data_IF_933532885347
#
_entry.id   IF_933532885347
#
_cell.length_a   1.000
_cell.length_b   1.000
_cell.length_c   1.000
_cell.angle_alpha   90.00
_cell.angle_beta   90.00
_cell.angle_gamma   90.00
#
_symmetry.space_group_name_H-M   'P 1'
#
loop_
_entity.id
_entity.type
_entity.pdbx_description
1 polymer ?
#
# COMPACT_ATOMS: atom_id res chain seq x y z
N UNK A 1 62.96 53.76 -9.91
CA UNK A 1 64.28 53.68 -11.02
C UNK A 1 64.62 52.74 -11.79
N UNK A 2 64.56 52.98 -13.02
CA UNK A 2 64.72 52.05 -13.97
C UNK A 2 64.30 50.63 -13.76
N UNK A 3 63.88 49.39 -14.92
CA UNK A 3 64.29 49.50 -16.33
C UNK A 3 65.29 48.24 -16.04
N UNK A 4 64.97 47.23 -16.72
CA UNK A 4 65.63 46.61 -17.98
C UNK A 4 65.24 45.29 -18.21
N UNK A 5 64.61 45.20 -19.38
CA UNK A 5 64.45 43.64 -20.37
C UNK A 5 65.71 43.50 -21.11
N UNK A 6 66.05 42.01 -20.69
CA UNK A 6 67.34 41.66 -22.20
C UNK A 6 66.66 40.13 -21.93
N UNK A 7 66.43 39.78 -22.67
CA UNK A 7 66.25 39.77 -24.24
C UNK A 7 66.73 38.73 -24.95
N UNK A 8 66.07 37.68 -26.03
CA UNK A 8 66.72 36.41 -27.17
C UNK A 8 67.29 35.40 -26.89
N UNK A 9 67.20 34.37 -27.60
CA UNK A 9 66.42 34.08 -28.60
C UNK A 9 66.79 32.50 -28.72
N UNK A 10 66.23 31.77 -29.51
CA UNK A 10 66.05 30.06 -30.23
C UNK A 10 66.16 29.43 -29.11
N UNK A 11 65.67 28.03 -30.05
CA UNK A 11 65.13 27.43 -30.38
C UNK A 11 64.44 25.90 -30.81
N UNK A 12 63.49 26.08 -31.91
CA UNK A 12 62.64 25.15 -31.90
C UNK A 12 62.51 24.04 -31.15
N UNK A 13 61.64 22.97 -30.80
CA UNK A 13 61.50 21.52 -31.22
C UNK A 13 60.41 21.36 -31.13
N UNK A 14 59.06 20.82 -31.63
CA UNK A 14 57.99 19.88 -31.42
C UNK A 14 57.78 18.94 -30.88
N UNK A 15 56.79 18.66 -30.30
CA UNK A 15 55.55 17.54 -30.40
C UNK A 15 54.61 18.04 -30.04
N UNK A 16 54.02 17.97 -30.43
CA UNK A 16 52.30 17.83 -30.68
C UNK A 16 51.52 16.71 -29.86
N UNK A 17 50.48 16.83 -28.51
CA UNK A 17 49.70 16.08 -28.22
C UNK A 17 48.55 17.01 -28.21
N UNK A 18 47.92 16.69 -29.10
CA UNK A 18 46.32 16.39 -29.39
C UNK A 18 45.89 16.11 -27.89
N UNK A 19 45.36 16.45 -26.97
CA UNK A 19 44.54 15.88 -26.17
C UNK A 19 42.56 16.22 -26.85
N UNK A 20 42.78 14.91 -26.82
CA UNK A 20 41.21 14.91 -26.91
C UNK A 20 40.19 15.18 -26.09
N UNK A 21 39.43 16.50 -26.28
CA UNK A 21 38.38 17.09 -25.25
C UNK A 21 37.12 15.83 -25.91
N UNK A 22 36.81 15.17 -25.08
CA UNK A 22 35.22 14.56 -24.85
C UNK A 22 34.57 15.30 -24.93
N UNK A 23 33.31 16.27 -25.36
CA UNK A 23 32.59 16.84 -25.29
C UNK A 23 31.39 16.10 -24.40
N UNK A 24 30.68 16.27 -23.18
CA UNK A 24 30.11 16.28 -22.73
C UNK A 24 28.46 16.71 -23.07
N UNK A 25 27.79 15.83 -24.03
CA UNK A 25 26.60 15.60 -24.64
C UNK A 25 26.01 15.81 -23.42
N UNK A 26 25.44 17.39 -23.38
CA UNK A 26 23.98 17.23 -22.46
C UNK A 26 23.36 16.56 -22.70
N UNK A 27 22.87 15.44 -21.87
CA UNK A 27 21.58 14.65 -22.20
C UNK A 27 20.20 15.97 -21.76
N UNK A 28 19.97 16.75 -22.17
CA UNK A 28 18.56 17.50 -22.10
C UNK A 28 17.47 16.36 -23.15
N UNK A 29 17.18 15.76 -21.80
CA UNK A 29 16.25 14.52 -22.38
C UNK A 29 15.21 15.54 -21.88
N UNK A 30 14.47 15.91 -23.49
CA UNK A 30 13.12 16.54 -23.50
C UNK A 30 11.90 16.03 -22.76
N UNK A 31 11.89 16.10 -21.97
CA UNK A 31 10.36 15.48 -21.12
C UNK A 31 8.95 16.72 -21.42
N UNK A 32 8.77 17.28 -22.44
CA UNK A 32 8.18 18.08 -22.84
C UNK A 32 6.86 17.18 -22.68
N UNK A 33 6.35 16.63 -21.77
CA UNK A 33 4.71 16.47 -21.88
C UNK A 33 4.03 17.86 -21.77
N UNK A 34 2.92 17.55 -22.18
CA UNK A 34 1.50 18.92 -22.13
C UNK A 34 1.04 18.66 -20.83
N UNK A 35 0.63 19.47 -20.12
CA UNK A 35 0.07 19.52 -19.05
C UNK A 35 -0.77 18.36 -19.26
N UNK A 36 -0.81 17.34 -18.73
CA UNK A 36 -1.95 16.15 -18.30
C UNK A 36 -2.66 16.82 -17.42
N UNK A 37 -4.09 17.46 -17.69
CA UNK A 37 -4.94 18.03 -16.47
C UNK A 37 -4.65 16.67 -15.44
N UNK A 38 -4.34 17.14 -14.08
CA UNK A 38 -3.83 15.86 -13.45
C UNK A 38 -5.68 15.76 -12.56
N UNK A 39 -5.53 14.20 -13.01
CA UNK A 39 -7.53 13.89 -12.29
C UNK A 39 -7.14 14.01 -10.94
N UNK A 40 -8.05 15.08 -10.51
CA UNK A 40 -8.63 15.92 -9.25
C UNK A 40 -10.20 15.08 -9.34
N UNK A 41 -10.39 13.60 -8.09
CA UNK A 41 -11.72 13.18 -8.11
C UNK A 41 -12.44 14.30 -7.14
N UNK A 42 -14.10 13.64 -7.39
CA UNK A 42 -14.88 15.00 -6.92
C UNK A 42 -15.34 14.02 -5.84
N UNK A 43 -15.41 12.43 -5.68
CA UNK A 43 -15.00 11.82 -4.45
C UNK A 43 -14.33 10.80 -4.51
N UNK A 44 -13.90 10.33 -2.98
CA UNK A 44 -13.59 8.45 -2.59
C UNK A 44 -14.13 7.78 -2.18
N UNK A 45 -13.93 6.64 -2.76
CA UNK A 45 -15.52 5.62 -2.27
C UNK A 45 -14.46 4.42 -1.94
N UNK A 46 -13.88 4.07 -0.36
CA UNK A 46 -13.84 2.75 -0.18
C UNK A 46 -14.66 1.80 -0.06
N UNK A 47 -14.21 0.43 -1.01
CA UNK A 47 -14.79 -1.00 -1.03
C UNK A 47 -13.42 -1.92 -0.63
N UNK A 48 -13.80 -2.72 0.39
CA UNK A 48 -12.77 -3.51 0.71
C UNK A 48 -13.60 -4.25 1.97
N UNK A 49 -12.73 -5.20 2.57
CA UNK A 49 -12.18 -5.29 3.59
C UNK A 49 -11.79 -4.54 4.99
N UNK A 50 -11.98 -5.27 6.46
CA UNK A 50 -11.02 -4.14 7.67
C UNK A 50 -10.29 -3.11 7.38
N UNK A 51 -9.19 -3.61 6.53
CA UNK A 51 -7.93 -2.72 5.61
C UNK A 51 -8.37 -1.21 5.55
N UNK A 52 -9.74 -1.49 5.25
CA UNK A 52 -9.87 -0.28 4.87
C UNK A 52 -11.50 0.95 5.71
N UNK A 53 -11.32 -0.23 6.41
CA UNK A 53 -12.39 0.43 7.21
C UNK A 53 -12.02 1.34 8.35
N UNK A 54 -13.06 2.32 8.63
CA UNK A 54 -13.01 3.69 9.88
C UNK A 54 -14.47 3.37 10.09
N UNK A 55 -14.63 2.63 11.22
CA UNK A 55 -15.88 2.61 12.15
C UNK A 55 -16.58 4.01 12.85
N UNK A 56 -17.52 3.83 13.11
CA UNK A 56 -18.60 4.91 13.51
C UNK A 56 -18.25 5.56 14.38
N UNK A 57 -17.35 5.14 15.09
CA UNK A 57 -16.28 5.75 16.35
C UNK A 57 -14.79 6.58 16.22
N UNK A 58 -14.45 6.56 14.80
CA UNK A 58 -13.46 6.66 14.62
C UNK A 58 -12.20 5.32 14.42
N UNK A 59 -12.33 4.54 14.95
CA UNK A 59 -11.41 3.29 15.01
C UNK A 59 -11.49 2.68 14.03
N UNK A 60 -9.93 2.21 13.88
CA UNK A 60 -9.72 1.90 12.92
C UNK A 60 -9.38 -0.02 12.85
N UNK A 61 -9.01 -0.53 12.07
CA UNK A 61 -8.53 -1.85 12.32
C UNK A 61 -6.85 -1.95 11.97
N UNK A 62 -6.05 -1.02 12.80
CA UNK A 62 -4.01 -0.92 12.83
C UNK A 62 -4.66 -0.26 14.08
N UNK A 63 -3.28 0.22 14.75
CA UNK A 63 -2.85 1.02 15.52
C UNK A 63 -3.80 2.16 15.90
N UNK A 64 -4.72 2.60 16.42
CA UNK A 64 -5.13 3.79 16.80
C UNK A 64 -4.51 5.12 17.58
N UNK A 65 -4.28 5.90 17.59
CA UNK A 65 -3.63 7.25 17.60
C UNK A 65 -4.61 8.37 18.74
N UNK A 66 -4.13 8.69 19.58
CA UNK A 66 -4.30 9.45 20.57
C UNK A 66 -4.73 11.21 19.74
N UNK A 67 -5.33 11.84 20.42
CA UNK A 67 -5.09 13.27 19.95
C UNK A 67 -3.41 14.24 20.41
N UNK A 68 -2.99 13.89 21.42
CA UNK A 68 -1.40 14.14 21.64
C UNK A 68 -1.42 13.66 22.78
N UNK A 69 -0.36 13.26 23.04
CA UNK A 69 0.54 12.86 24.44
C UNK A 69 -0.06 12.90 25.46
N UNK A 70 -0.24 13.67 25.70
CA UNK A 70 -0.93 14.77 27.01
C UNK A 70 -2.88 14.15 26.98
N UNK A 71 -3.39 14.14 25.70
CA UNK A 71 -4.78 14.10 25.72
C UNK A 71 -4.89 12.42 25.19
N UNK A 72 -5.08 11.18 25.57
CA UNK A 72 -5.55 9.80 25.20
C UNK A 72 -6.83 9.87 24.35
N UNK A 73 -8.20 10.59 24.49
CA UNK A 73 -8.86 11.26 23.42
C UNK A 73 -8.44 10.25 22.13
N UNK A 74 -8.80 9.63 21.53
CA UNK A 74 -8.63 8.87 19.75
C UNK A 74 -9.06 9.67 19.31
N UNK A 75 -8.02 9.70 18.11
CA UNK A 75 -7.92 10.60 17.28
C UNK A 75 -8.21 9.95 15.97
N UNK A 76 -9.23 10.07 15.17
CA UNK A 76 -10.11 9.28 13.66
C UNK A 76 -8.21 9.65 12.58
N UNK A 77 -7.81 10.97 12.61
CA UNK A 77 -6.78 11.45 11.60
C UNK A 77 -5.05 11.00 12.02
N UNK A 78 -4.99 10.69 13.20
CA UNK A 78 -3.66 10.26 13.89
C UNK A 78 -3.81 8.67 13.29
N UNK A 79 -2.35 7.91 12.70
CA UNK A 79 -1.94 6.72 12.28
C UNK A 79 -3.13 6.65 11.77
N UNK A 80 -3.09 7.12 10.47
CA UNK A 80 -4.02 6.55 9.20
C UNK A 80 -4.00 5.89 8.56
N UNK A 81 -5.07 5.02 8.07
CA UNK A 81 -5.17 3.70 7.03
C UNK A 81 -5.17 4.23 6.23
N UNK A 82 -4.40 3.48 4.69
CA UNK A 82 -3.94 3.62 3.48
C UNK A 82 -5.27 4.59 2.21
N UNK A 83 -6.69 4.64 2.62
CA UNK A 83 -8.03 5.33 2.15
C UNK A 83 -7.81 6.59 2.55
N UNK A 84 -7.69 6.72 3.73
CA UNK A 84 -7.24 8.32 4.45
C UNK A 84 -6.59 9.28 3.92
N UNK A 85 -5.20 8.34 3.82
CA UNK A 85 -3.80 9.09 3.07
C UNK A 85 -4.21 9.52 1.70
N UNK A 86 -4.56 8.55 1.19
CA UNK A 86 -5.12 9.11 -0.42
C UNK A 86 -6.23 10.32 -0.41
N UNK A 87 -7.21 9.81 0.04
CA UNK A 87 -8.12 10.99 0.90
C UNK A 87 -7.59 12.16 0.88
N UNK A 88 -6.73 12.15 1.89
CA UNK A 88 -6.27 13.39 2.46
C UNK A 88 -5.20 14.11 1.24
N UNK A 89 -4.66 13.66 0.29
CA UNK A 89 -3.64 14.11 -0.61
C UNK A 89 -4.48 14.42 -1.75
N UNK A 90 -5.65 14.42 -1.83
CA UNK A 90 -7.16 15.10 -2.34
C UNK A 90 -7.63 16.04 -1.86
N UNK A 91 -7.44 16.59 -0.49
CA UNK A 91 -7.77 17.42 0.28
C UNK A 91 -9.51 17.13 0.93
N UNK A 92 -9.45 15.64 0.74
CA UNK A 92 -10.78 14.95 1.06
C UNK A 92 -10.49 14.47 2.52
N UNK A 93 -11.99 14.66 2.97
CA UNK A 93 -11.85 13.86 4.75
C UNK A 93 -13.75 12.91 5.02
N UNK A 94 -13.15 11.48 5.31
CA UNK A 94 -14.09 11.02 5.76
C UNK A 94 -14.45 11.33 7.21
N UNK A 95 -16.49 11.36 6.88
CA UNK A 95 -17.13 12.21 7.99
C UNK A 95 -16.61 11.22 9.57
N UNK A 96 -16.08 10.78 9.74
CA UNK A 96 -15.84 9.74 11.15
C UNK A 96 -14.54 10.45 11.34
N UNK A 97 -13.52 11.47 10.49
CA UNK A 97 -12.42 11.98 10.41
C UNK A 97 -12.74 13.31 10.68
N UNK A 98 -13.64 14.46 10.81
CA UNK A 98 -14.15 15.61 10.13
C UNK A 98 -14.47 16.45 11.31
N UNK A 99 -13.49 16.77 12.44
CA UNK A 99 -13.70 17.48 13.30
C UNK A 99 -13.86 18.86 13.30
N UNK A 100 -13.18 19.49 12.11
CA UNK A 100 -13.55 20.72 11.26
C UNK A 100 -14.57 21.42 10.34
N UNK A 101 -15.13 20.31 10.36
CA UNK A 101 -16.84 20.36 9.56
C UNK A 101 -16.39 20.58 8.04
N UNK A 102 -15.23 20.36 7.94
CA UNK A 102 -15.30 20.29 6.18
C UNK A 102 -16.54 19.49 5.25
N UNK A 103 -16.20 20.07 4.07
CA UNK A 103 -17.29 19.35 2.94
C UNK A 103 -17.04 17.41 3.05
N UNK A 104 -17.44 16.72 3.50
CA UNK A 104 -17.30 15.23 3.22
C UNK A 104 -17.46 14.66 2.15
N UNK A 105 -16.05 14.72 1.56
CA UNK A 105 -16.08 14.08 0.05
C UNK A 105 -15.39 12.59 -0.40
N UNK A 106 -15.13 11.65 1.15
CA UNK A 106 -14.65 10.53 1.08
C UNK A 106 -15.46 9.59 1.71
N UNK A 107 -15.83 8.49 1.17
CA UNK A 107 -16.95 7.69 1.82
C UNK A 107 -16.32 5.79 1.94
N UNK A 108 -16.97 5.60 2.76
CA UNK A 108 -15.97 3.79 2.85
C UNK A 108 -17.20 3.38 2.91
N UNK A 109 -16.78 2.27 2.02
CA UNK A 109 -18.35 1.06 2.04
C UNK A 109 -17.89 -0.09 2.42
N UNK A 110 -16.00 -0.14 2.39
CA UNK A 110 -15.36 -1.29 3.24
C UNK A 110 -16.05 -2.05 4.28
N UNK A 111 -16.20 -3.47 4.94
CA UNK A 111 -16.76 -3.86 5.75
C UNK A 111 -15.18 -4.81 6.67
N UNK A 112 -15.82 -5.04 7.66
CA UNK A 112 -14.67 -6.11 8.37
C UNK A 112 -15.20 -7.22 8.06
N UNK A 113 -14.08 -8.56 7.74
CA UNK A 113 -14.12 -9.66 7.58
C UNK A 113 -15.37 -10.02 6.02
N UNK A 114 -14.96 -9.00 5.21
CA UNK A 114 -15.89 -8.94 3.73
C UNK A 114 -14.50 -9.86 3.03
N UNK A 115 -15.23 -10.54 2.09
CA UNK A 115 -14.29 -11.27 1.03
C UNK A 115 -14.96 -10.76 -0.33
N UNK A 116 -14.45 -11.61 -1.38
CA UNK A 116 -15.09 -11.23 -2.76
C UNK A 116 -16.01 -11.32 -3.22
N UNK A 117 -16.82 -11.82 -2.75
CA UNK A 117 -17.82 -12.39 -2.70
C UNK A 117 -19.08 -10.47 -2.17
N UNK A 118 -18.57 -10.19 -0.95
CA UNK A 118 -19.54 -8.76 -0.45
C UNK A 118 -18.88 -7.54 -1.26
N UNK A 119 -17.98 -7.82 -2.17
CA UNK A 119 -17.50 -6.28 -2.93
C UNK A 119 -18.81 -5.97 -3.59
N UNK A 120 -19.43 -6.88 -4.31
CA UNK A 120 -20.92 -6.81 -5.45
C UNK A 120 -21.77 -5.70 -4.40
N UNK A 121 -21.67 -6.10 -3.11
CA UNK A 121 -23.27 -5.73 -2.19
C UNK A 121 -22.57 -4.01 -1.50
N UNK A 122 -20.91 -4.17 -1.37
CA UNK A 122 -20.82 -2.44 -1.55
C UNK A 122 -20.72 -1.75 -2.91
N UNK A 123 -20.28 -3.00 -3.90
CA UNK A 123 -20.68 -1.94 -5.06
C UNK A 123 -21.84 -1.41 -5.54
N UNK A 124 -22.79 -1.78 -5.15
CA UNK A 124 -23.93 -1.78 -5.07
C UNK A 124 -24.25 -0.44 -4.40
N UNK A 125 -23.71 -0.27 -3.50
CA UNK A 125 -23.75 1.43 -2.86
C UNK A 125 -23.23 2.54 -3.32
N UNK A 126 -22.43 2.24 -4.41
CA UNK A 126 -21.33 3.36 -5.27
C UNK A 126 -22.40 4.53 -5.24
N UNK A 127 -23.84 4.12 -6.16
CA UNK A 127 -24.30 5.21 -6.59
C UNK A 127 -23.48 5.31 -8.87
N UNK A 128 -24.01 5.96 -8.94
CA UNK A 128 -23.91 6.81 -10.71
C UNK A 128 -22.04 7.02 -10.26
N UNK A 129 -21.70 6.61 -11.23
CA UNK A 129 -20.35 6.64 -11.39
C UNK A 129 -20.45 7.84 -12.85
N UNK A 130 -19.34 8.75 -12.79
CA UNK A 130 -19.86 9.96 -13.94
C UNK A 130 -18.30 10.40 -14.42
N UNK A 131 -17.18 9.09 -14.43
CA UNK A 131 -15.82 9.71 -14.79
C UNK A 131 -15.04 10.19 -13.68
N UNK A 132 -15.60 10.71 -12.25
CA UNK A 132 -14.78 11.68 -11.57
C UNK A 132 -15.00 11.03 -10.24
N UNK A 133 -15.33 10.16 -10.33
CA UNK A 133 -15.34 9.71 -8.78
C UNK A 133 -13.95 8.11 -8.44
N UNK A 134 -13.54 8.71 -7.78
CA UNK A 134 -11.84 7.32 -7.61
C UNK A 134 -12.86 6.26 -6.25
N UNK A 135 -12.83 4.91 -7.09
CA UNK A 135 -12.88 4.26 -6.17
C UNK A 135 -11.81 3.38 -6.14
N UNK A 136 -11.75 2.97 -4.25
CA UNK A 136 -10.41 1.79 -4.01
C UNK A 136 -11.28 0.72 -3.51
N UNK A 137 -10.21 -0.25 -4.07
CA UNK A 137 -10.29 -2.01 -3.67
C UNK A 137 -9.17 -2.06 -2.95
N UNK A 138 -9.41 -2.67 -2.24
CA UNK A 138 -8.71 -3.93 -1.20
C UNK A 138 -9.60 -5.09 -0.81
N UNK A 139 -9.55 -6.17 -1.08
CA UNK A 139 -9.72 -7.72 -0.55
C UNK A 139 -9.28 -8.64 -1.25
N UNK A 140 -9.24 -9.79 -0.21
CA UNK A 140 -8.96 -11.18 -0.51
C UNK A 140 -8.53 -11.72 0.36
N UNK A 141 -7.78 -10.75 1.25
CA UNK A 141 -6.91 -11.75 2.28
C UNK A 141 -7.75 -12.04 2.99
N UNK A 142 -9.18 -12.16 3.79
CA UNK A 142 -10.45 -13.28 3.98
C UNK A 142 -10.65 -14.29 3.32
N UNK A 143 -10.59 -14.28 2.17
CA UNK A 143 -10.77 -15.40 0.86
C UNK A 143 -9.39 -16.20 0.96
N UNK A 144 -8.14 -15.90 1.08
CA UNK A 144 -7.35 -16.18 1.20
C UNK A 144 -6.54 -17.59 2.65
N UNK A 145 -7.32 -16.34 4.12
CA UNK A 145 -6.91 -17.16 5.32
C UNK A 145 -8.32 -18.23 5.32
N UNK A 146 -9.42 -18.31 4.61
CA UNK A 146 -10.18 -18.87 4.42
C UNK A 146 -10.13 -20.38 4.01
N UNK A 147 -9.53 -20.19 2.99
CA UNK A 147 -9.19 -21.54 1.80
C UNK A 147 -7.77 -21.57 2.81
N UNK A 148 -7.03 -21.63 3.13
CA UNK A 148 -5.55 -21.74 4.03
C UNK A 148 -6.32 -22.43 4.90
N UNK A 149 -7.25 -22.16 5.82
CA UNK A 149 -7.84 -23.02 7.12
C UNK A 149 -8.28 -24.13 6.72
N UNK A 150 -8.62 -24.46 5.71
CA UNK A 150 -9.24 -25.71 4.70
C UNK A 150 -7.89 -27.15 4.75
N UNK A 151 -6.90 -26.13 4.85
CA UNK A 151 -5.53 -27.12 4.57
C UNK A 151 -4.77 -27.89 5.83
N UNK A 152 -4.87 -29.14 6.03
CA UNK A 152 -4.49 -29.77 4.81
C UNK A 152 -5.34 -31.12 4.44
N UNK A 153 -6.72 -30.76 5.02
CA UNK A 153 -8.00 -31.37 4.93
C UNK A 153 -8.38 -31.12 3.02
N UNK A 154 -7.96 -30.03 2.63
CA UNK A 154 -8.32 -29.41 0.81
C UNK A 154 -6.68 -29.92 0.97
N UNK A 155 -5.97 -30.12 -0.59
CA UNK A 155 -4.92 -30.44 -1.37
C UNK A 155 -4.94 -28.39 -1.52
N UNK A 156 -3.21 -28.24 -1.73
CA UNK A 156 -2.82 -26.92 -1.98
C UNK A 156 -3.28 -26.75 -3.53
N UNK A 157 -3.61 -27.22 -4.15
CA UNK A 157 -3.89 -27.36 -5.82
C UNK A 157 -4.90 -27.18 -5.76
N UNK A 158 -6.65 -27.75 -5.04
CA UNK A 158 -7.38 -27.35 -4.96
C UNK A 158 -7.73 -25.66 -4.18
N UNK A 159 -7.66 -25.96 -3.16
CA UNK A 159 -7.32 -24.49 -2.78
C UNK A 159 -6.45 -23.28 -3.72
N UNK A 160 -5.24 -23.53 -4.43
CA UNK A 160 -5.17 -22.42 -5.40
C UNK A 160 -6.06 -22.40 -6.59
N UNK A 161 -6.72 -23.23 -7.11
CA UNK A 161 -7.71 -23.25 -7.97
C UNK A 161 -8.64 -22.33 -7.57
N UNK A 162 -9.28 -23.06 -6.69
CA UNK A 162 -10.25 -21.79 -5.65
C UNK A 162 -9.85 -20.34 -6.26
N UNK A 163 -9.08 -20.08 -5.38
CA UNK A 163 -8.20 -18.89 -5.09
C UNK A 163 -7.95 -18.26 -6.31
N UNK A 164 -7.67 -18.98 -7.41
CA UNK A 164 -7.74 -18.56 -8.76
C UNK A 164 -8.81 -17.89 -9.27
N UNK A 165 -10.35 -18.76 -9.41
CA UNK A 165 -11.34 -18.19 -9.75
C UNK A 165 -12.20 -16.85 -8.31
N UNK A 166 -11.42 -16.69 -7.25
CA UNK A 166 -12.07 -15.96 -6.88
C UNK A 166 -11.47 -14.57 -6.98
N UNK A 167 -10.14 -14.69 -7.29
CA UNK A 167 -8.61 -13.82 -7.94
C UNK A 167 -9.67 -13.02 -9.10
N UNK A 168 -9.89 -13.83 -9.70
CA UNK A 168 -11.43 -13.54 -11.06
C UNK A 168 -12.31 -12.90 -11.05
N UNK A 169 -12.83 -13.28 -9.97
CA UNK A 169 -14.64 -12.77 -10.15
C UNK A 169 -14.33 -11.24 -8.93
N UNK A 170 -13.33 -10.90 -8.21
CA UNK A 170 -12.42 -10.04 -8.13
C UNK A 170 -12.45 -8.47 -9.07
N UNK A 171 -11.91 -9.23 -10.16
CA UNK A 171 -11.00 -8.44 -11.34
C UNK A 171 -12.50 -7.90 -12.27
N UNK A 172 -13.35 -8.91 -12.43
CA UNK A 172 -15.01 -8.35 -13.00
C UNK A 172 -15.70 -7.46 -12.17
N UNK A 173 -15.64 -7.65 -11.22
CA UNK A 173 -16.20 -6.19 -10.27
C UNK A 173 -15.38 -5.34 -10.66
N UNK A 174 -14.17 -5.20 -10.61
CA UNK A 174 -13.01 -3.96 -10.36
C UNK A 174 -12.84 -3.32 -12.29
N UNK A 175 -13.47 -4.32 -12.84
CA UNK A 175 -13.65 -3.89 -14.44
C UNK A 175 -15.52 -3.14 -14.37
N UNK A 176 -15.98 -3.87 -13.84
CA UNK A 176 -17.53 -3.49 -13.57
C UNK A 176 -17.86 -1.55 -13.33
N UNK A 177 -16.82 -1.63 -12.41
CA UNK A 177 -16.67 -0.47 -11.78
C UNK A 177 -16.20 0.47 -12.66
N UNK A 178 -14.94 0.52 -13.29
CA UNK A 178 -14.04 0.94 -14.03
C UNK A 178 -15.46 1.16 -15.74
N UNK A 179 -16.57 0.43 -15.74
CA UNK A 179 -17.25 0.26 -17.08
C UNK A 179 -18.48 1.59 -16.88
N UNK A 180 -18.45 1.17 -15.69
CA UNK A 180 -19.64 1.79 -15.08
C UNK A 180 -19.44 3.49 -14.65
N UNK A 181 -17.79 3.95 -15.21
CA UNK A 181 -17.52 5.27 -15.18
C UNK A 181 -16.64 5.44 -14.30
N UNK A 182 -16.04 4.61 -13.41
CA UNK A 182 -15.26 4.65 -12.15
C UNK A 182 -13.88 4.67 -12.61
N UNK A 183 -12.42 5.75 -12.13
CA UNK A 183 -11.51 5.64 -11.68
C UNK A 183 -11.14 4.92 -10.56
N UNK A 184 -10.40 3.85 -11.13
CA UNK A 184 -10.18 2.40 -9.37
C UNK A 184 -9.09 2.13 -9.65
N UNK A 185 -8.56 2.58 -8.31
CA UNK A 185 -7.15 1.81 -7.61
C UNK A 185 -7.82 0.81 -6.92
N UNK A 186 -7.25 -0.45 -7.35
CA UNK A 186 -6.97 -1.66 -7.19
C UNK A 186 -5.80 -2.32 -6.66
N UNK A 187 -5.73 -2.38 -5.08
CA UNK A 187 -4.70 -3.31 -4.34
C UNK A 187 -4.41 -4.66 -4.38
N UNK A 188 -3.67 -5.38 -4.55
CA UNK A 188 -3.32 -6.77 -4.61
C UNK A 188 -3.17 -6.80 -3.07
N UNK A 189 -3.58 -8.54 -2.94
CA UNK A 189 -3.60 -8.75 -1.31
C UNK A 189 -2.79 -8.40 -0.73
N UNK A 190 -2.04 -7.91 0.34
CA UNK A 190 -0.70 -8.07 0.88
C UNK A 190 0.01 -9.34 0.92
N UNK A 191 1.25 -10.41 0.84
CA UNK A 191 1.81 -11.18 0.92
C UNK A 191 1.71 -12.22 2.25
N UNK A 192 0.75 -12.41 2.92
CA UNK A 192 0.11 -13.00 3.95
C UNK A 192 1.23 -13.95 4.20
N UNK A 193 2.04 -14.79 3.63
CA UNK A 193 3.14 -15.56 4.11
C UNK A 193 4.03 -15.23 4.76
N UNK A 194 4.23 -13.63 4.97
CA UNK A 194 5.23 -12.40 5.18
C UNK A 194 4.32 -12.07 6.59
N UNK A 195 3.35 -12.39 6.95
CA UNK A 195 2.61 -11.95 7.95
C UNK A 195 2.99 -12.61 9.68
N UNK A 196 2.58 -12.04 10.35
CA UNK A 196 3.12 -13.05 11.94
C UNK A 196 2.24 -13.54 12.20
N UNK A 197 0.80 -13.64 11.65
CA UNK A 197 0.13 -14.94 11.29
C UNK A 197 0.89 -16.63 10.71
N UNK A 198 1.28 -15.86 9.51
CA UNK A 198 1.92 -17.09 8.50
C UNK A 198 3.32 -17.78 9.62
N UNK A 199 4.03 -16.63 10.06
CA UNK A 199 5.45 -17.76 11.19
C UNK A 199 4.54 -18.13 12.31
N UNK A 200 3.69 -17.59 12.50
CA UNK A 200 3.20 -18.55 13.74
C UNK A 200 2.80 -19.82 13.17
N UNK A 201 2.01 -20.17 11.70
CA UNK A 201 1.57 -21.33 11.60
C UNK A 201 2.86 -21.88 11.23
N UNK A 202 3.87 -21.80 10.53
CA UNK A 202 5.09 -22.29 10.13
C UNK A 202 5.77 -22.98 11.53
N UNK A 203 5.75 -22.25 12.63
CA UNK A 203 6.51 -22.64 14.06
C UNK A 203 4.96 -24.31 14.74
N UNK A 204 3.95 -23.71 14.50
CA UNK A 204 3.32 -24.97 14.91
C UNK A 204 2.89 -26.31 14.00
N UNK A 205 3.27 -25.97 13.08
CA UNK A 205 3.40 -27.04 11.97
C UNK A 205 3.74 -27.39 11.25
N UNK A 206 4.03 -28.69 11.33
CA UNK A 206 5.90 -29.50 10.87
C UNK A 206 5.94 -30.56 9.30
N UNK A 207 3.73 -30.22 9.04
CA UNK A 207 3.86 -30.99 7.61
C UNK A 207 4.26 -30.03 6.48
N UNK A 208 4.47 -29.08 6.43
CA UNK A 208 4.90 -28.06 5.26
C UNK A 208 5.12 -26.33 5.74
N UNK A 209 5.94 -26.05 5.07
CA UNK A 209 6.12 -24.57 5.07
C UNK A 209 5.18 -24.00 5.35
N UNK A 210 4.07 -23.87 5.88
CA UNK A 210 2.77 -23.21 6.12
C UNK A 210 3.17 -21.54 5.19
N UNK A 211 4.03 -20.71 5.95
CA UNK A 211 4.49 -19.71 5.43
C UNK A 211 4.44 -19.68 4.01
N UNK A 212 5.42 -20.60 3.66
CA UNK A 212 5.72 -20.46 1.87
C UNK A 212 4.35 -20.85 1.63
N UNK A 213 3.61 -21.55 1.89
CA UNK A 213 1.84 -22.51 1.93
C UNK A 213 1.18 -21.18 1.23
N UNK A 214 1.20 -20.24 2.48
CA UNK A 214 0.14 -19.15 2.45
C UNK A 214 0.97 -17.96 1.15
N UNK A 215 2.21 -17.93 1.30
CA UNK A 215 2.78 -16.63 0.36
C UNK A 215 1.71 -17.82 -1.20
N UNK A 216 2.23 -18.68 -1.49
CA UNK A 216 2.01 -19.53 -2.79
C UNK A 216 -0.15 -19.32 -2.65
N UNK A 217 -0.37 -19.39 -2.09
CA UNK A 217 -1.99 -19.44 -1.85
C UNK A 217 -2.39 -17.95 -2.42
N UNK A 218 -1.55 -16.39 -1.66
CA UNK A 218 -1.78 -15.24 -2.12
C UNK A 218 -1.30 -14.81 -3.69
N UNK A 219 -0.79 -15.40 -4.19
CA UNK A 219 0.56 -14.99 -5.22
C UNK A 219 -0.32 -16.00 -6.59
N UNK A 220 -1.52 -17.00 -6.06
CA UNK A 220 -2.46 -17.48 -6.93
C UNK A 220 -3.58 -16.55 -7.22
N UNK A 221 -4.30 -16.31 -5.95
CA UNK A 221 -5.10 -15.12 -6.25
C UNK A 221 -4.97 -13.65 -6.68
N UNK A 222 -4.04 -13.31 -6.35
CA UNK A 222 -3.23 -11.39 -7.07
C UNK A 222 -2.83 -12.35 -8.80
N UNK A 223 -2.16 -13.22 -8.66
CA UNK A 223 -2.14 -13.55 -10.37
C UNK A 223 -3.19 -13.49 -11.50
N UNK A 224 -4.60 -14.18 -10.77
CA UNK A 224 -5.84 -14.13 -11.45
C UNK A 224 -6.53 -12.90 -11.59
N UNK A 225 -6.40 -12.10 -10.34
CA UNK A 225 -6.43 -10.66 -10.03
C UNK A 225 -6.39 -9.34 -11.51
N UNK A 226 -4.69 -9.38 -11.36
CA UNK A 226 -3.90 -8.83 -12.17
C UNK A 226 -4.03 -9.24 -13.82
N UNK A 227 -4.06 -10.50 -14.34
CA UNK A 227 -4.42 -11.07 -15.63
C UNK A 227 -5.62 -10.67 -16.17
N UNK A 228 -7.02 -10.28 -15.07
CA UNK A 228 -7.68 -10.36 -15.50
C UNK A 228 -8.59 -8.83 -15.82
N UNK A 229 -7.87 -7.74 -14.88
CA UNK A 229 -8.17 -6.65 -14.73
C UNK A 229 -8.07 -5.46 -16.48
N UNK A 230 -8.78 -4.88 -16.21
CA UNK A 230 -8.81 -4.04 -17.59
C UNK A 230 -7.42 -3.13 -17.36
N UNK A 231 -6.45 -3.63 -18.57
CA UNK A 231 -4.75 -2.92 -18.06
C UNK A 231 -4.58 -1.93 -19.36
N UNK A 232 -5.64 -0.62 -19.56
CA UNK A 232 -5.65 0.23 -20.83
C UNK A 232 -5.00 1.55 -20.02
N UNK A 233 -4.50 1.87 -18.78
CA UNK A 233 -4.08 2.47 -17.89
C UNK A 233 -5.07 3.89 -17.75
N UNK A 234 -6.03 4.05 -18.24
CA UNK A 234 -7.03 5.16 -18.17
C UNK A 234 -8.09 5.26 -17.04
N UNK A 235 -8.62 3.93 -16.63
CA UNK A 235 -9.81 3.69 -15.64
C UNK A 235 -9.47 2.83 -14.35
N UNK A 236 -7.53 1.88 -14.53
CA UNK A 236 -7.49 0.81 -13.34
C UNK A 236 -6.32 1.62 -13.13
N UNK A 237 -5.93 1.69 -11.84
CA UNK A 237 -4.81 1.66 -11.25
C UNK A 237 -4.25 0.77 -10.22
N UNK A 238 -3.57 -0.12 -10.32
CA UNK A 238 -2.55 -1.02 -9.74
C UNK A 238 -2.07 -0.87 -8.65
N UNK A 239 -2.30 -1.28 -7.66
CA UNK A 239 -1.63 -0.66 -6.18
C UNK A 239 -0.43 -2.40 -6.06
N UNK A 240 0.76 -2.19 -6.19
CA UNK A 240 1.28 -3.74 -5.69
C UNK A 240 1.67 -4.15 -4.20
N UNK A 241 0.35 -4.23 -3.36
CA UNK A 241 0.78 -4.02 -1.77
C UNK A 241 1.25 -5.54 -1.43
N UNK A 242 1.47 -6.74 -1.88
CA UNK A 242 2.23 -7.85 -2.16
C UNK A 242 3.90 -7.62 -2.57
N UNK A 243 4.14 -6.94 -3.31
CA UNK A 243 5.42 -6.57 -3.81
C UNK A 243 5.99 -5.49 -2.61
N UNK A 244 4.85 -4.74 -2.44
CA UNK A 244 5.68 -3.42 -1.06
C UNK A 244 5.92 -4.38 0.11
N UNK A 245 4.75 -5.43 0.54
CA UNK A 245 5.03 -6.11 1.72
C UNK A 245 6.61 -7.34 1.19
N UNK A 246 6.53 -7.85 0.47
CA UNK A 246 7.79 -8.35 -0.02
C UNK A 246 9.31 -7.67 0.54
N UNK A 247 9.20 -6.76 -0.54
CA UNK A 247 10.47 -5.56 -0.25
C UNK A 247 10.59 -5.15 1.01
N UNK A 248 9.69 -4.68 1.57
CA UNK A 248 9.67 -4.38 2.97
C UNK A 248 10.04 -5.54 3.94
N UNK A 249 9.72 -6.63 4.15
CA UNK A 249 10.32 -8.14 4.36
C UNK A 249 11.63 -7.86 4.48
N UNK A 250 12.21 -7.93 3.06
CA UNK A 250 13.62 -8.18 2.49
C UNK A 250 14.15 -6.84 3.32
N UNK A 251 14.05 -5.82 2.85
CA UNK A 251 14.89 -5.01 3.25
C UNK A 251 14.19 -3.50 4.45
N UNK A 252 14.09 -4.18 5.46
CA UNK A 252 13.14 -3.57 6.49
C UNK A 252 13.63 -1.84 6.81
N UNK A 253 15.10 -2.33 7.25
CA UNK A 253 15.58 -0.77 7.12
C UNK A 253 15.32 0.57 6.56
N UNK A 254 15.29 -0.08 4.92
CA UNK A 254 14.79 1.20 3.77
C UNK A 254 13.54 1.34 3.92
N UNK A 255 12.12 0.81 4.80
CA UNK A 255 11.61 1.04 4.81
C UNK A 255 11.56 2.07 6.27
N UNK A 256 11.82 1.93 7.25
CA UNK A 256 12.29 2.76 8.27
C UNK A 256 11.39 1.15 9.48
N UNK A 257 11.57 0.24 9.19
CA UNK A 257 10.96 -0.89 10.02
C UNK A 257 11.84 -0.83 11.06
N UNK A 258 11.82 -1.53 12.42
CA UNK A 258 12.82 -2.15 13.24
C UNK A 258 12.47 -3.80 13.13
N UNK A 259 11.06 -4.08 12.70
CA UNK A 259 10.07 -5.39 12.81
C UNK A 259 9.13 -5.23 11.63
N UNK A 260 9.70 -6.55 10.82
CA UNK A 260 8.51 -7.35 9.94
C UNK A 260 7.54 -8.28 10.06
N UNK A 261 8.29 -8.88 11.22
CA UNK A 261 7.68 -10.62 11.44
C UNK A 261 6.98 -10.12 12.28
N UNK A 262 6.76 -9.50 13.48
CA UNK A 262 6.25 -9.62 14.69
C UNK A 262 4.93 -8.83 14.52
N UNK A 263 4.06 -8.73 15.43
CA UNK A 263 2.59 -7.94 15.42
C UNK A 263 2.34 -7.48 16.43
N UNK A 264 2.75 -5.78 16.63
CA UNK A 264 2.57 -4.37 16.96
C UNK A 264 2.36 -4.51 18.31
N UNK A 265 0.88 -5.07 18.21
CA UNK A 265 -0.78 -5.08 19.21
C UNK A 265 -0.39 -6.01 20.07
N UNK A 266 -0.20 -5.71 21.26
CA UNK A 266 -0.74 -6.78 22.56
C UNK A 266 -1.65 -8.02 22.35
N UNK A 267 -1.81 -8.80 22.56
CA UNK A 267 -2.54 -9.92 21.95
C UNK A 267 -3.99 -9.47 23.12
N UNK A 268 -3.92 -9.09 24.41
CA UNK A 268 -4.85 -8.17 24.84
C UNK A 268 -5.71 -6.87 24.62
N UNK A 269 -4.94 -6.50 23.29
CA UNK A 269 -5.96 -5.36 22.55
C UNK A 269 -6.09 -5.70 21.39
N UNK A 270 -6.86 -6.55 20.84
CA UNK A 270 -7.42 -7.33 19.51
C UNK A 270 -8.28 -5.89 18.86
N UNK A 271 -7.46 -5.71 17.47
CA UNK A 271 -8.36 -4.83 16.63
C UNK A 271 -9.66 -4.57 16.51
N UNK A 272 -10.36 -3.25 16.68
CA UNK A 272 -9.93 -2.06 16.65
C UNK A 272 -9.37 -1.96 17.94
N UNK A 273 -9.41 -2.58 19.27
CA UNK A 273 -9.10 -1.35 20.14
C UNK A 273 -7.45 -1.07 20.70
N UNK A 274 -6.77 -1.79 19.61
CA UNK A 274 -5.63 -1.30 20.19
C UNK A 274 -5.06 0.24 19.40
N UNK A 275 -4.21 0.20 20.63
CA UNK A 275 -3.65 1.78 20.57
C UNK A 275 -2.26 2.06 20.56
N UNK A 276 -1.68 3.30 20.74
CA UNK A 276 -0.46 3.48 20.81
C UNK A 276 0.00 3.34 22.86
N UNK A 277 -0.71 2.77 23.29
CA UNK A 277 -0.82 2.41 25.11
C UNK A 277 -0.75 0.73 24.99
N UNK A 278 -1.16 0.30 24.14
CA UNK A 278 -1.36 -1.43 24.12
C UNK A 278 -0.35 -2.05 22.98
N UNK A 279 1.07 -1.34 23.00
CA UNK A 279 1.76 -2.11 21.54
C UNK A 279 2.70 -2.97 22.54
N UNK A 280 3.26 -3.84 21.80
CA UNK A 280 4.40 -4.93 22.40
C UNK A 280 5.39 -4.16 23.02
N UNK A 281 5.85 -4.04 24.44
CA UNK A 281 6.89 -3.54 25.13
C UNK A 281 8.13 -4.35 24.45
N UNK A 282 9.97 -3.63 24.78
CA UNK A 282 10.48 -4.43 24.20
C UNK A 282 10.97 -5.75 25.44
N UNK A 283 11.52 -6.65 24.27
CA UNK A 283 11.92 -8.38 24.87
C UNK A 283 12.74 -8.31 24.00
N UNK A 284 14.03 -8.49 25.27
CA UNK A 284 15.22 -9.32 24.59
C UNK A 284 15.71 -8.51 23.54
N UNK A 285 16.07 -9.24 22.02
CA UNK A 285 16.39 -8.87 21.37
C UNK A 285 15.43 -7.54 20.70
N UNK A 286 14.04 -8.01 20.69
CA UNK A 286 13.24 -7.53 20.24
C UNK A 286 12.79 -5.78 20.70
N UNK A 287 12.84 -5.26 19.80
CA UNK A 287 12.84 -3.29 20.15
C UNK A 287 11.25 -3.55 20.39
N UNK A 288 10.39 -2.13 21.51
CA UNK A 288 9.88 -1.88 21.69
C UNK A 288 8.77 -1.43 20.32
N UNK A 289 7.51 -1.90 20.40
CA UNK A 289 6.69 -1.72 18.90
C UNK A 289 6.46 0.08 19.01
N UNK A 290 6.24 0.17 17.48
CA UNK A 290 5.89 1.50 17.48
C UNK A 290 5.37 1.74 15.81
N UNK A 291 4.02 2.63 16.10
CA UNK A 291 2.77 2.69 15.23
C UNK A 291 3.73 3.10 13.93
N UNK A 292 4.49 3.37 13.63
CA UNK A 292 5.24 3.65 11.97
C UNK A 292 6.48 2.27 12.17
N UNK A 293 7.45 2.25 13.01
CA UNK A 293 8.43 1.19 13.14
C UNK A 293 8.24 -0.04 13.09
N UNK A 294 7.05 -0.81 13.24
CA UNK A 294 6.72 -1.86 12.78
C UNK A 294 5.77 -2.17 11.71
N UNK A 295 6.01 -3.48 10.73
CA UNK A 295 4.64 -3.57 9.67
C UNK A 295 3.65 -4.11 9.92
N UNK A 296 3.44 -4.79 10.93
CA UNK A 296 1.96 -5.41 10.85
C UNK A 296 1.79 -5.29 12.73
N UNK A 297 0.58 -4.61 12.55
CA UNK A 297 -0.64 -3.99 13.58
C UNK A 297 -0.86 -5.38 14.56
N UNK A 298 -1.26 -5.92 13.81
CA UNK A 298 -1.76 -7.66 14.38
C UNK A 298 -1.61 -8.74 13.34
N UNK A 299 -1.44 -10.06 13.66
CA UNK A 299 -0.96 -11.13 12.84
C UNK A 299 -1.31 -10.84 11.65
N UNK A 300 -2.40 -10.77 10.76
CA UNK A 300 -3.12 -10.13 9.03
C UNK A 300 -2.44 -8.85 9.13
N UNK A 301 -2.80 -7.78 9.63
CA UNK A 301 -2.94 -5.93 9.23
C UNK A 301 -1.94 -5.53 9.39
N UNK A 302 -2.12 -4.71 8.27
CA UNK A 302 -0.82 -3.70 8.65
C UNK A 302 -0.81 -2.71 9.89
N UNK A 303 0.16 -1.95 10.22
CA UNK A 303 0.22 -1.19 10.92
C UNK A 303 0.27 0.31 10.52
N UNK A 304 0.15 1.49 11.22
CA UNK A 304 0.01 2.86 10.22
C UNK A 304 1.54 3.10 9.42
N UNK A 305 2.47 2.06 9.73
CA UNK A 305 3.58 2.38 9.01
C UNK A 305 3.28 1.33 7.54
N UNK A 306 2.89 0.53 8.00
CA UNK A 306 2.55 -0.21 6.54
C UNK A 306 1.75 0.26 5.68
N UNK A 307 0.60 0.89 6.38
CA UNK A 307 -0.64 1.66 5.64
C UNK A 307 0.03 2.91 4.85
N UNK A 308 0.96 3.81 6.01
CA UNK A 308 1.63 4.93 5.04
C UNK A 308 2.02 4.54 4.18
N UNK A 309 3.28 3.43 3.62
CA UNK A 309 3.47 3.09 2.53
C UNK A 309 2.35 2.82 1.52
N UNK A 310 1.62 2.01 1.83
CA UNK A 310 0.30 1.78 0.83
C UNK A 310 -0.26 2.89 0.31
N UNK A 311 -0.84 4.05 1.08
CA UNK A 311 -1.17 5.23 0.73
C UNK A 311 -0.24 5.82 -0.15
N UNK A 312 0.89 6.16 0.27
CA UNK A 312 1.88 6.67 -0.69
C UNK A 312 1.81 6.50 -1.83
N UNK A 313 2.09 5.35 -2.14
CA UNK A 313 1.83 4.30 -3.53
C UNK A 313 0.34 4.41 -4.09
N UNK A 314 -0.77 4.54 -3.45
CA UNK A 314 -1.98 4.81 -4.05
C UNK A 314 -2.17 6.37 -4.14
N UNK A 315 -1.89 7.42 -3.93
CA UNK A 315 -1.51 8.78 -4.14
C UNK A 315 -0.56 8.92 -5.85
N UNK A 316 0.60 8.75 -5.37
CA UNK A 316 1.43 8.34 -6.52
C UNK A 316 0.87 7.88 -7.39
N UNK A 317 -0.23 6.69 -7.52
CA UNK A 317 -0.22 5.84 -9.06
C UNK A 317 -1.29 6.82 -9.10
N UNK A 318 -2.62 7.56 -8.12
CA UNK A 318 -3.51 8.14 -8.54
C UNK A 318 -3.46 9.41 -8.86
N UNK A 319 -2.00 10.35 -9.15
CA UNK A 319 -1.39 11.57 -9.72
C UNK A 319 -0.97 11.21 -10.70
N UNK A 320 -0.03 9.98 -10.74
CA UNK A 320 0.81 9.35 -12.31
C UNK A 320 0.02 8.72 -13.71
N UNK A 321 -1.25 8.27 -12.85
CA UNK A 321 -2.25 7.73 -14.10
C UNK A 321 -2.51 8.87 -14.45
N UNK A 322 -2.92 8.71 -16.17
CA UNK A 322 -3.98 9.87 -17.01
C UNK A 322 -4.65 8.70 -17.10
N UNK A 323 -5.44 9.25 -16.03
CA UNK A 323 -7.46 9.04 -15.88
C UNK A 323 -7.97 9.92 -17.11
#
# INVERSE_FOLDING_TARGET
>A
MGLMNKGKARALQAAAVVGAVVGLAALTACGGGTDVDQFVPTAVISLGDETSVINADGTKYSINGPTSSTDPTLDCRTNPIWVQALASAYGMVFTQCNPGGLEVRARGLAAPGARVADIAAQAAQVGALTGSQLVTVLAGANDVLAQYARYPAVSEAQLSAELEATGSALAEQVNALANAGGKVLIATVPDLGLSPFAFAERAANTDTDRAALLSRLTARFNAKLRANIINDGRRIGLLLADELVQTASKFPSSYGYLNVVGAACLSTAVLPACNTTTLQPVNGAVPAAGSFSWLWADPTRLSPGGHSQLGALAASRANGNPF
#
